data_IF_341079385881
#
_entry.id   IF_341079385881
#
_cell.length_a   1.000
_cell.length_b   1.000
_cell.length_c   1.000
_cell.angle_alpha   90.00
_cell.angle_beta   90.00
_cell.angle_gamma   90.00
#
_symmetry.space_group_name_H-M   'P 1'
#
loop_
_entity.id
_entity.type
_entity.pdbx_description
1 polymer ?
#
# COMPACT_ATOMS: atom_id res chain seq x y z
N UNK A 1 -13.40 2.18 4.22
CA UNK A 1 -13.91 3.78 3.97
C UNK A 1 -12.65 4.67 3.93
N UNK A 2 -12.33 5.54 2.92
CA UNK A 2 -11.82 6.63 2.85
C UNK A 2 -11.57 7.62 3.55
N UNK A 3 -10.63 7.89 4.35
CA UNK A 3 -10.91 9.35 5.59
C UNK A 3 -9.90 10.26 4.98
N UNK A 4 -10.43 11.51 4.83
CA UNK A 4 -9.62 12.38 4.23
C UNK A 4 -9.44 13.31 5.12
N UNK A 5 -8.29 13.86 5.51
CA UNK A 5 -7.90 14.63 6.58
C UNK A 5 -8.18 16.15 6.12
N UNK A 6 -8.48 16.98 6.11
CA UNK A 6 -8.43 18.36 5.97
C UNK A 6 -7.08 19.33 5.76
N UNK A 7 -6.70 20.11 5.13
CA UNK A 7 -5.61 21.14 4.83
C UNK A 7 -4.37 19.90 5.02
N UNK A 8 -4.20 19.32 3.87
CA UNK A 8 -2.87 19.06 3.48
C UNK A 8 -1.79 17.54 3.77
N UNK A 9 -1.48 17.46 2.81
CA UNK A 9 -0.31 15.71 3.04
C UNK A 9 -0.66 14.31 2.68
N UNK A 10 -1.55 14.07 3.53
CA UNK A 10 -1.52 12.65 3.46
C UNK A 10 -3.10 12.05 3.28
N UNK A 11 -3.56 10.70 2.32
CA UNK A 11 -4.68 9.85 2.65
C UNK A 11 -4.29 8.75 2.76
N UNK A 12 -5.57 8.51 3.19
CA UNK A 12 -5.23 6.07 4.27
C UNK A 12 -5.86 6.24 2.61
N UNK A 13 -5.38 5.49 1.69
CA UNK A 13 -5.67 4.66 0.96
C UNK A 13 -5.95 2.53 1.21
N UNK A 14 -6.56 1.86 0.25
CA UNK A 14 -6.41 0.84 0.15
C UNK A 14 -5.37 0.46 -1.15
N UNK A 15 -4.49 -0.44 -1.62
CA UNK A 15 -3.83 -0.78 -2.63
C UNK A 15 -3.58 -2.18 -2.83
N UNK A 16 -4.50 -2.62 -3.99
CA UNK A 16 -4.10 -3.87 -4.34
C UNK A 16 -2.73 -3.98 -5.04
N UNK A 17 -1.94 -4.78 -4.47
CA UNK A 17 -0.89 -4.97 -5.12
C UNK A 17 -0.68 -5.83 -6.46
N UNK A 18 0.19 -5.52 -7.04
CA UNK A 18 0.08 -5.81 -8.58
C UNK A 18 1.77 -7.18 -8.67
N UNK A 19 2.05 -7.65 -9.70
CA UNK A 19 3.02 -8.82 -9.73
C UNK A 19 4.13 -8.48 -9.19
N UNK A 20 4.46 -6.80 -9.58
CA UNK A 20 5.74 -6.06 -9.65
C UNK A 20 5.82 -5.89 -7.57
N UNK A 21 5.02 -6.06 -7.34
CA UNK A 21 5.24 -5.92 -5.73
C UNK A 21 5.35 -7.16 -4.84
N UNK A 22 5.38 -8.71 -5.61
CA UNK A 22 6.04 -9.40 -4.84
C UNK A 22 6.87 -9.66 -4.46
N UNK A 23 7.24 -10.24 -3.22
CA UNK A 23 8.50 -10.43 -2.61
C UNK A 23 9.28 -9.33 -1.97
N UNK A 24 8.64 -8.51 -2.18
CA UNK A 24 9.54 -7.12 -1.37
C UNK A 24 8.83 -7.13 -0.11
N UNK A 25 9.53 -6.75 0.57
CA UNK A 25 9.33 -6.23 2.27
C UNK A 25 8.88 -5.77 2.62
N UNK A 26 7.76 -4.87 3.88
CA UNK A 26 7.11 -4.43 3.79
C UNK A 26 7.89 -2.53 4.12
N UNK A 27 9.38 -2.55 4.47
CA UNK A 27 10.27 -1.65 4.49
C UNK A 27 10.41 -1.51 2.82
N UNK A 28 10.78 -2.20 2.15
CA UNK A 28 11.29 -1.76 0.30
C UNK A 28 9.73 -1.19 -0.31
N UNK A 29 8.84 -1.31 0.61
CA UNK A 29 7.37 -0.62 -0.22
C UNK A 29 7.36 0.60 0.33
N UNK A 30 7.61 0.91 1.67
CA UNK A 30 7.39 2.32 2.23
C UNK A 30 8.05 3.38 1.60
N UNK A 31 8.15 3.68 0.50
CA UNK A 31 9.09 4.79 -0.03
C UNK A 31 9.13 6.14 0.80
N UNK A 32 10.34 5.62 1.49
CA UNK A 32 11.20 7.14 1.69
C UNK A 32 10.31 8.07 2.57
N UNK A 33 9.52 7.42 3.44
CA UNK A 33 8.47 8.35 4.56
C UNK A 33 7.31 9.07 3.71
N UNK A 34 7.05 8.47 2.72
CA UNK A 34 5.80 8.78 1.27
C UNK A 34 4.51 8.04 1.43
N UNK A 35 5.19 6.31 1.85
CA UNK A 35 4.23 5.49 1.84
C UNK A 35 4.25 4.96 3.47
N UNK A 36 3.32 4.93 3.83
CA UNK A 36 3.91 3.80 5.47
C UNK A 36 2.46 2.54 5.34
N UNK A 37 2.56 1.30 5.96
CA UNK A 37 1.90 1.01 5.31
C UNK A 37 1.41 0.52 7.00
N UNK A 38 -0.22 0.42 7.42
CA UNK A 38 -1.13 0.17 8.30
C UNK A 38 -1.36 -1.09 8.51
N UNK A 39 -1.91 -2.23 7.38
CA UNK A 39 -2.68 -3.33 7.68
C UNK A 39 -2.06 -3.69 6.18
N UNK A 40 -2.16 -5.01 6.22
CA UNK A 40 -2.50 -6.36 4.67
C UNK A 40 -2.82 -7.12 5.16
N UNK A 41 -3.98 -6.79 4.19
CA UNK A 41 -4.50 -8.18 4.08
C UNK A 41 -4.45 -8.88 3.47
N UNK A 42 -4.82 -10.30 3.40
CA UNK A 42 -4.27 -11.61 2.58
C UNK A 42 -5.49 -12.24 2.49
N UNK A 43 -6.16 -12.74 1.79
CA UNK A 43 -7.38 -13.97 1.96
C UNK A 43 -8.10 -13.76 2.51
N UNK A 44 -8.69 -12.26 3.02
CA UNK A 44 -9.86 -11.73 4.08
C UNK A 44 -9.15 -11.70 5.52
N UNK A 45 -8.09 -11.80 5.81
CA UNK A 45 -7.49 -11.61 7.37
C UNK A 45 -6.55 -10.52 6.90
N UNK A 46 -6.92 -9.19 8.07
CA UNK A 46 -5.82 -8.55 8.25
C UNK A 46 -4.87 -8.71 9.37
N UNK A 47 -4.10 -7.92 9.20
CA UNK A 47 -3.04 -7.63 10.48
C UNK A 47 -2.14 -6.26 10.41
N UNK A 48 -1.60 -6.26 11.20
CA UNK A 48 -0.72 -5.28 11.18
C UNK A 48 0.79 -5.87 11.01
N UNK A 49 2.05 -5.60 9.60
CA UNK A 49 2.59 -6.34 9.49
C UNK A 49 3.90 -5.86 10.11
N UNK A 50 4.70 -6.81 9.70
CA UNK A 50 6.46 -6.21 10.56
C UNK A 50 7.13 -5.33 9.64
N UNK A 51 8.16 -4.25 9.17
CA UNK A 51 9.10 -4.79 8.25
C UNK A 51 9.69 -5.93 7.23
N UNK A 52 10.14 -6.27 7.81
CA UNK A 52 10.89 -7.68 7.16
C UNK A 52 9.72 -8.78 6.68
N UNK A 53 7.98 -8.47 6.92
CA UNK A 53 7.03 -9.41 6.01
C UNK A 53 7.04 -8.96 4.60
N UNK A 54 7.18 -10.07 3.88
CA UNK A 54 7.09 -10.20 2.75
C UNK A 54 5.71 -9.85 1.47
N UNK A 55 5.38 -9.15 1.08
CA UNK A 55 4.51 -8.57 0.24
C UNK A 55 4.21 -10.38 -0.81
N UNK A 56 2.69 -10.15 -1.00
CA UNK A 56 1.99 -11.06 -1.95
C UNK A 56 1.24 -10.06 -3.52
N UNK A 57 1.47 -10.76 -4.79
CA UNK A 57 0.75 -10.12 -5.48
C UNK A 57 -0.99 -10.44 -4.65
N UNK A 58 -2.03 -9.76 -4.87
CA UNK A 58 -3.35 -9.66 -4.57
C UNK A 58 -3.23 -9.24 -3.13
N UNK A 59 -2.57 -9.31 -2.32
CA UNK A 59 -2.20 -8.26 -1.18
C UNK A 59 -3.16 -6.77 -1.42
N UNK A 60 -4.18 -6.55 -0.24
CA UNK A 60 -4.73 -5.25 -0.32
C UNK A 60 -3.82 -4.99 0.74
N UNK A 61 -3.45 -3.97 0.81
CA UNK A 61 -2.42 -2.57 1.54
C UNK A 61 -3.49 -1.78 1.76
N UNK A 62 -3.57 -1.49 3.34
CA UNK A 62 -3.93 -0.22 3.43
C UNK A 62 -2.86 0.46 4.23
N UNK A 63 -2.57 1.72 3.46
CA UNK A 63 -1.79 2.85 3.86
C UNK A 63 -1.98 4.32 4.13
N UNK A 64 -1.20 5.17 4.75
CA UNK A 64 -1.26 6.63 4.74
C UNK A 64 -0.26 6.56 3.32
N UNK A 65 -0.53 7.56 2.63
CA UNK A 65 0.14 7.97 1.33
C UNK A 65 0.13 9.15 1.43
N UNK A 66 1.60 10.38 0.86
CA UNK A 66 1.51 11.37 1.03
C UNK A 66 0.86 11.94 -0.55
N UNK A 67 0.59 12.76 -0.65
CA UNK A 67 -0.27 13.70 -1.97
C UNK A 67 0.60 13.53 -3.43
N UNK A 68 0.18 12.69 -4.31
CA UNK A 68 1.03 12.63 -5.41
C UNK A 68 2.04 11.34 -5.49
N UNK A 69 1.82 10.28 -4.44
CA UNK A 69 2.43 9.47 -4.02
C UNK A 69 2.20 8.10 -5.16
N UNK A 70 0.59 8.25 -5.66
CA UNK A 70 -0.13 7.10 -6.48
C UNK A 70 0.61 7.06 -8.29
N UNK A 71 0.95 7.99 -8.12
CA UNK A 71 1.81 8.10 -9.48
C UNK A 71 3.16 6.93 -9.94
N UNK A 72 3.95 7.30 -8.36
CA UNK A 72 5.10 6.27 -8.30
C UNK A 72 4.71 5.25 -8.66
N UNK A 73 3.42 4.58 -7.45
CA UNK A 73 3.25 3.14 -7.06
C UNK A 73 2.49 2.68 -8.34
N UNK A 74 2.20 3.60 -9.66
CA UNK A 74 1.43 2.38 -10.63
C UNK A 74 2.06 1.14 -11.08
N UNK A 75 3.48 1.05 -10.96
CA UNK A 75 4.04 0.05 -11.44
C UNK A 75 3.97 -1.36 -10.68
N UNK A 76 3.28 -1.17 -9.21
CA UNK A 76 3.75 -1.72 -8.13
C UNK A 76 2.42 -2.03 -7.73
N UNK A 77 1.44 -1.73 -8.64
CA UNK A 77 -0.58 -1.74 -8.07
C UNK A 77 -1.29 -2.76 -9.71
N UNK A 78 -1.63 -3.38 -8.61
CA UNK A 78 -2.47 -4.10 -9.91
C UNK A 78 -3.41 -3.08 -10.88
N UNK A 79 -3.75 -3.39 -12.13
CA UNK A 79 -4.13 -2.80 -12.68
C UNK A 79 -5.82 -2.34 -12.46
N UNK A 80 -6.41 -1.60 -13.01
CA UNK A 80 -7.92 -1.76 -12.81
C UNK A 80 -8.34 -2.93 -13.86
N UNK A 81 -8.64 -3.77 -13.23
CA UNK A 81 -9.53 -5.03 -14.19
C UNK A 81 -10.82 -4.35 -14.70
N UNK A 82 -11.18 -4.04 -15.45
CA UNK A 82 -12.21 -3.87 -16.02
C UNK A 82 -13.27 -4.83 -15.71
#
# INVERSE_FOLDING_TARGET
HHILLPDDEVEVVDLTLGPNAHGLTVEDFELDGRLRIAAVSRGGRSRIPEPEDRLERGDVVTAAAARGIRRRLGALLAGAED
#
